data_IF_604169699760
#
_entry.id   IF_604169699760
#
_cell.length_a   1.000
_cell.length_b   1.000
_cell.length_c   1.000
_cell.angle_alpha   90.00
_cell.angle_beta   90.00
_cell.angle_gamma   90.00
#
_symmetry.space_group_name_H-M   'P 1'
#
loop_
_entity.id
_entity.type
_entity.pdbx_description
1 polymer ?
#
# COMPACT_ATOMS: atom_id res chain seq x y z
N UNK A 1 8.39 43.79 8.15
CA UNK A 1 8.10 43.24 6.95
C UNK A 1 8.15 41.64 7.39
N UNK A 2 7.29 41.05 7.62
CA UNK A 2 6.77 40.32 7.83
C UNK A 2 7.74 38.42 6.94
N UNK A 3 8.69 38.11 7.33
CA UNK A 3 8.84 36.59 6.88
C UNK A 3 7.87 35.21 7.71
N UNK A 4 7.11 34.99 6.29
CA UNK A 4 5.90 33.98 7.07
C UNK A 4 6.68 32.21 7.37
N UNK A 5 6.98 31.82 8.09
CA UNK A 5 6.24 30.35 8.39
C UNK A 5 6.96 29.94 7.98
N UNK A 6 8.29 29.49 8.54
CA UNK A 6 8.96 27.65 8.55
C UNK A 6 7.95 26.94 9.24
N UNK A 7 6.90 26.30 8.59
CA UNK A 7 6.17 25.60 9.15
C UNK A 7 6.99 23.92 8.71
N UNK A 8 7.60 23.26 9.62
CA UNK A 8 8.40 22.44 9.85
C UNK A 8 8.03 20.83 9.56
N UNK A 9 7.36 20.85 8.16
CA UNK A 9 6.72 19.76 7.60
C UNK A 9 8.31 18.80 6.79
N UNK A 10 8.08 17.68 7.45
CA UNK A 10 9.28 17.07 7.16
C UNK A 10 9.34 16.81 5.34
N UNK A 11 9.95 16.82 4.50
CA UNK A 11 9.76 15.96 3.07
C UNK A 11 8.74 15.21 3.22
N UNK A 12 7.85 14.48 2.39
CA UNK A 12 6.94 13.46 2.37
C UNK A 12 7.89 12.67 1.64
N UNK A 13 8.37 11.42 1.92
CA UNK A 13 8.81 10.13 1.40
C UNK A 13 8.09 10.17 -0.12
N UNK A 14 8.99 10.56 -1.13
CA UNK A 14 8.69 10.36 -2.30
C UNK A 14 8.43 8.58 -3.02
N UNK A 15 7.43 8.30 -3.23
CA UNK A 15 6.86 7.40 -4.14
C UNK A 15 6.24 5.87 -3.07
N UNK A 16 5.78 6.37 -1.78
CA UNK A 16 5.47 5.43 -1.04
C UNK A 16 3.68 5.91 -1.39
N UNK A 17 2.84 4.69 -1.29
CA UNK A 17 1.32 4.71 -1.11
C UNK A 17 1.31 5.09 0.49
N UNK A 18 0.07 6.28 0.52
CA UNK A 18 -0.24 6.51 1.78
C UNK A 18 -1.67 5.80 2.09
N UNK A 19 -1.43 5.61 2.83
CA UNK A 19 -2.51 4.65 3.64
C UNK A 19 -4.17 6.18 3.08
N UNK A 20 -4.08 6.62 3.42
CA UNK A 20 -5.41 7.47 3.65
C UNK A 20 -5.45 8.12 2.01
N UNK A 21 -4.99 7.99 1.06
CA UNK A 21 -5.44 8.28 -0.46
C UNK A 21 -6.08 7.10 -0.83
N UNK A 22 -5.39 5.55 -0.12
CA UNK A 22 -6.23 4.74 -0.87
C UNK A 22 -7.56 4.56 0.39
N UNK A 23 -7.50 4.80 1.49
CA UNK A 23 -9.06 5.10 2.13
C UNK A 23 -10.00 5.54 1.01
N UNK A 24 -9.42 7.19 0.57
CA UNK A 24 -10.30 7.90 0.25
C UNK A 24 -10.68 7.48 -1.26
N UNK A 25 -9.83 6.54 -2.24
CA UNK A 25 -10.15 6.15 -3.18
C UNK A 25 -11.06 4.63 -2.93
N UNK A 26 -11.14 3.83 -1.56
CA UNK A 26 -11.76 3.06 -1.07
C UNK A 26 -13.80 3.34 -0.38
N UNK A 27 -13.39 4.61 -0.26
CA UNK A 27 -15.17 5.36 0.20
C UNK A 27 -15.47 5.33 -0.76
N UNK A 28 -14.73 6.13 -2.29
CA UNK A 28 -15.15 6.11 -3.24
C UNK A 28 -15.93 5.06 -4.57
N UNK A 29 -14.65 4.21 -4.15
CA UNK A 29 -14.67 3.02 -5.95
C UNK A 29 -15.34 1.86 -5.26
N UNK A 30 -15.50 1.66 -3.95
CA UNK A 30 -16.19 0.05 -3.56
C UNK A 30 -17.24 0.35 -2.40
N UNK A 31 -17.82 -0.38 -2.42
CA UNK A 31 -19.42 -0.53 -1.75
C UNK A 31 -18.30 -1.03 -0.02
N UNK A 32 -19.50 -0.69 0.83
CA UNK A 32 -19.01 -1.27 2.10
C UNK A 32 -18.91 -2.44 2.38
N UNK A 33 -18.81 -3.58 1.76
CA UNK A 33 -19.06 -4.87 2.04
C UNK A 33 -17.69 -5.85 0.68
N UNK A 34 -17.89 -5.08 0.27
CA UNK A 34 -16.47 -5.19 -1.19
C UNK A 34 -15.67 -6.08 -0.48
N UNK A 35 -15.37 -6.59 -1.42
CA UNK A 35 -13.59 -8.02 -1.54
C UNK A 35 -12.53 -6.87 -2.14
N UNK A 36 -11.45 -6.59 -1.60
CA UNK A 36 -10.31 -5.96 -2.20
C UNK A 36 -9.32 -7.05 -2.45
N UNK A 37 -9.07 -7.24 -3.89
CA UNK A 37 -7.84 -7.97 -4.13
C UNK A 37 -6.62 -6.86 -4.79
N UNK A 38 -5.69 -7.13 -4.37
CA UNK A 38 -3.93 -6.48 -4.17
C UNK A 38 -3.06 -7.54 -4.45
N UNK A 39 -2.78 -7.92 -5.99
CA UNK A 39 -1.96 -9.11 -6.41
C UNK A 39 -0.14 -8.09 -6.72
N UNK A 40 -0.28 -6.68 -6.26
CA UNK A 40 1.17 -6.10 -6.52
C UNK A 40 1.28 -5.39 -5.22
N UNK A 41 1.06 -6.12 -3.59
CA UNK A 41 1.07 -5.06 -2.66
C UNK A 41 2.51 -5.55 -2.31
N UNK A 42 3.51 -4.98 -2.40
CA UNK A 42 4.89 -5.11 -1.91
C UNK A 42 5.06 -5.04 -0.04
N UNK A 43 3.82 -3.63 -0.18
CA UNK A 43 4.22 -2.96 1.46
C UNK A 43 2.45 -3.14 2.21
N UNK A 44 1.82 -4.14 1.43
CA UNK A 44 0.26 -3.80 2.45
C UNK A 44 -0.18 -2.75 2.61
N UNK A 45 -0.21 -1.83 1.77
CA UNK A 45 -0.89 -0.32 2.05
C UNK A 45 -2.13 -0.96 1.99
N UNK A 46 -2.73 -1.59 0.76
CA UNK A 46 -4.04 -2.06 0.74
C UNK A 46 -4.68 -2.38 1.63
N UNK A 47 -4.25 -3.12 2.13
CA UNK A 47 -4.96 -4.29 3.22
C UNK A 47 -5.08 -3.17 4.81
N UNK A 48 -3.78 -2.77 5.10
CA UNK A 48 -4.17 -1.22 5.71
C UNK A 48 -5.48 -0.65 5.69
N UNK A 49 -5.04 -0.20 4.36
CA UNK A 49 -6.59 0.82 4.28
C UNK A 49 -7.78 0.23 4.39
N UNK A 50 -7.94 -0.90 3.92
CA UNK A 50 -9.47 -2.00 4.36
C UNK A 50 -9.75 -1.91 6.35
N UNK A 51 -8.47 -2.13 6.76
CA UNK A 51 -8.12 -2.61 8.21
C UNK A 51 -9.17 -1.39 8.66
N UNK A 52 -8.19 -0.23 8.60
CA UNK A 52 -8.24 1.34 9.14
C UNK A 52 -10.21 1.76 8.55
N UNK A 53 -10.76 1.59 7.34
CA UNK A 53 -11.77 2.33 6.79
C UNK A 53 -13.07 1.24 7.70
N UNK A 54 -13.13 0.01 7.42
CA UNK A 54 -14.23 -0.26 8.04
C UNK A 54 -14.65 0.14 9.22
N UNK A 55 -13.63 0.19 10.37
CA UNK A 55 -14.51 1.20 11.65
C UNK A 55 -14.42 2.19 11.89
N UNK A 56 -14.18 3.22 11.00
CA UNK A 56 -14.63 4.11 10.53
C UNK A 56 -15.92 4.79 9.75
N UNK A 57 -16.21 3.55 8.79
CA UNK A 57 -17.13 3.67 8.51
C UNK A 57 -18.50 2.82 8.15
N UNK A 58 -18.37 1.97 9.03
CA UNK A 58 -19.38 0.93 9.82
C UNK A 58 -18.99 -0.44 8.16
N UNK A 59 -17.60 -0.36 7.70
CA UNK A 59 -18.11 -1.22 6.39
C UNK A 59 -17.65 -2.45 6.91
N UNK A 60 -17.83 -3.76 6.08
CA UNK A 60 -16.91 -5.08 6.28
C UNK A 60 -16.24 -5.60 5.25
N UNK A 61 -15.70 -4.25 3.99
CA UNK A 61 -14.96 -5.34 3.40
C UNK A 61 -13.59 -5.81 3.41
N UNK A 62 -13.61 -6.69 2.64
CA UNK A 62 -12.49 -8.04 2.89
C UNK A 62 -11.53 -7.59 2.34
N UNK A 63 -9.91 -8.22 2.75
CA UNK A 63 -9.17 -7.80 1.41
C UNK A 63 -8.42 -9.09 1.35
N UNK A 64 -8.07 -9.68 -0.23
CA UNK A 64 -7.10 -10.76 -0.34
C UNK A 64 -5.49 -9.69 -0.68
N UNK A 65 -4.96 -10.63 -0.31
CA UNK A 65 -3.34 -9.61 -0.82
C UNK A 65 -2.38 -10.53 -1.38
N UNK A 66 -2.21 -10.48 -2.19
CA UNK A 66 -1.06 -11.49 -3.11
C UNK A 66 0.61 -10.94 -2.98
N UNK A 67 0.93 -11.71 -2.04
CA UNK A 67 2.68 -11.01 -2.48
C UNK A 67 3.54 -12.02 -3.01
N UNK A 68 4.60 -11.80 -3.74
CA UNK A 68 5.28 -12.28 -4.63
C UNK A 68 6.10 -12.73 -3.25
N UNK A 69 7.09 -14.18 -3.93
CA UNK A 69 8.45 -14.70 -3.10
C UNK A 69 9.32 -14.23 -3.53
N UNK A 70 9.79 -13.23 -3.85
CA UNK A 70 10.94 -12.72 -4.95
C UNK A 70 12.33 -12.85 -4.19
N UNK A 71 13.03 -13.65 -4.96
CA UNK A 71 14.07 -13.68 -4.25
C UNK A 71 15.01 -13.00 -4.68
N UNK A 72 15.90 -12.36 -3.77
CA UNK A 72 16.95 -10.80 -3.59
C UNK A 72 17.82 -11.42 -4.59
N UNK A 73 18.03 -10.23 -5.38
CA UNK A 73 18.86 -10.01 -6.56
C UNK A 73 20.16 -11.15 -6.68
N UNK A 74 21.16 -10.88 -5.86
CA UNK A 74 22.07 -11.88 -5.38
C UNK A 74 21.69 -13.43 -5.31
N UNK A 75 20.59 -13.56 -4.91
CA UNK A 75 19.98 -15.61 -5.27
C UNK A 75 19.48 -15.60 -6.20
N UNK A 76 18.72 -14.57 -7.09
CA UNK A 76 18.13 -14.89 -8.57
C UNK A 76 19.53 -15.04 -9.50
N UNK A 77 20.21 -13.96 -9.29
CA UNK A 77 21.79 -14.26 -10.05
C UNK A 77 22.33 -16.02 -9.85
N UNK A 78 22.39 -16.26 -8.83
CA UNK A 78 22.66 -17.52 -8.29
C UNK A 78 22.04 -18.88 -9.14
N UNK A 79 20.41 -19.02 -8.63
CA UNK A 79 19.60 -19.41 -9.41
C UNK A 79 19.68 -19.27 -10.67
N UNK A 80 19.92 -18.79 -11.89
CA UNK A 80 19.83 -18.31 -13.09
C UNK A 80 21.21 -18.88 -13.41
N UNK A 81 22.35 -19.01 -12.92
CA UNK A 81 23.57 -19.51 -12.94
C UNK A 81 23.70 -21.05 -13.08
N UNK A 82 22.91 -21.24 -11.86
CA UNK A 82 21.97 -22.69 -11.65
C UNK A 82 20.89 -23.79 -12.61
N UNK A 83 20.82 -23.01 -13.89
CA UNK A 83 20.19 -22.96 -14.45
C UNK A 83 18.47 -22.94 -13.97
N UNK A 84 17.96 -22.38 -12.89
CA UNK A 84 16.76 -22.24 -12.85
C UNK A 84 16.18 -20.65 -13.67
N UNK A 85 15.44 -20.80 -13.63
CA UNK A 85 14.89 -19.44 -14.43
C UNK A 85 13.45 -18.74 -13.54
#
# INVERSE_FOLDING_TARGET
MDDIGDTGATPRPRGRKETEVLMRWLRIAAVSNAVIFDFFGRSVFTTEAVIRLNPEDGGTRQSILVISNEVGVRRAKALRKAGHH
#
